data_IF_264704733970
#
_entry.id   IF_264704733970
#
_cell.length_a   1.000
_cell.length_b   1.000
_cell.length_c   1.000
_cell.angle_alpha   90.00
_cell.angle_beta   90.00
_cell.angle_gamma   90.00
#
_symmetry.space_group_name_H-M   'P 1'
#
loop_
_entity.id
_entity.type
_entity.pdbx_description
1 polymer ?
#
# COMPACT_ATOMS: atom_id res chain seq x y z
N UNK A 1 16.31 -21.12 3.88
CA UNK A 1 15.92 -19.86 4.76
C UNK A 1 15.32 -18.68 4.56
N UNK A 2 15.01 -18.19 3.14
CA UNK A 2 14.85 -16.89 2.79
C UNK A 2 13.45 -17.20 2.17
N UNK A 3 12.15 -18.26 1.55
CA UNK A 3 11.06 -18.24 1.03
C UNK A 3 10.09 -17.90 2.24
N UNK A 4 10.28 -18.50 3.44
CA UNK A 4 9.78 -18.12 5.03
C UNK A 4 9.10 -16.80 5.21
N UNK A 5 9.75 -16.41 5.34
CA UNK A 5 9.89 -14.84 5.58
C UNK A 5 8.97 -13.76 4.48
N UNK A 6 9.45 -14.25 3.52
CA UNK A 6 9.09 -13.72 2.50
C UNK A 6 7.03 -13.73 2.00
N UNK A 7 6.74 -15.35 2.68
CA UNK A 7 5.60 -15.74 2.99
C UNK A 7 4.41 -15.54 4.25
N UNK A 8 5.51 -14.81 4.95
CA UNK A 8 4.95 -14.14 6.62
C UNK A 8 4.18 -13.42 5.94
N UNK A 9 5.57 -12.25 5.48
CA UNK A 9 5.08 -11.00 5.01
C UNK A 9 3.56 -11.09 3.89
N UNK A 10 3.26 -11.46 3.32
CA UNK A 10 2.73 -11.75 2.32
C UNK A 10 1.20 -11.95 3.44
N UNK A 11 0.84 -12.81 4.50
CA UNK A 11 0.18 -12.83 5.31
C UNK A 11 -0.48 -11.98 6.00
N UNK A 12 0.72 -10.99 6.92
CA UNK A 12 0.49 -9.97 7.36
C UNK A 12 -0.61 -8.67 6.54
N UNK A 13 -0.79 -8.59 5.43
CA UNK A 13 -1.27 -7.71 4.29
C UNK A 13 -2.47 -8.15 4.17
N UNK A 14 -2.98 -9.43 3.93
CA UNK A 14 -4.24 -10.03 3.84
C UNK A 14 -5.34 -9.63 5.18
N UNK A 15 -6.37 -8.18 4.68
CA UNK A 15 -7.29 -7.79 5.64
C UNK A 15 -8.66 -9.05 5.34
N UNK A 16 -8.79 -9.91 6.39
CA UNK A 16 -9.85 -10.77 6.08
C UNK A 16 -11.02 -10.11 6.05
N UNK A 17 -12.00 -9.88 5.12
CA UNK A 17 -13.03 -9.43 5.28
C UNK A 17 -14.06 -10.43 6.53
N UNK A 18 -15.10 -10.32 7.15
CA UNK A 18 -15.41 -10.62 8.03
C UNK A 18 -16.52 -11.76 7.88
N UNK A 19 -16.61 -12.96 7.41
CA UNK A 19 -18.18 -13.59 7.14
C UNK A 19 -18.49 -14.51 8.55
N UNK A 20 -19.32 -14.82 8.82
CA UNK A 20 -20.23 -14.77 10.10
C UNK A 20 -19.53 -15.68 11.16
N UNK A 21 -18.44 -16.65 10.80
CA UNK A 21 -17.86 -17.44 11.82
C UNK A 21 -16.42 -16.66 12.87
N UNK A 22 -16.14 -16.12 13.71
CA UNK A 22 -14.91 -15.96 14.83
C UNK A 22 -13.96 -16.81 13.72
N UNK A 23 -12.91 -16.45 13.24
CA UNK A 23 -11.60 -16.77 13.07
C UNK A 23 -10.97 -16.08 13.59
N UNK A 24 -10.44 -16.37 14.40
CA UNK A 24 -9.14 -15.48 15.12
C UNK A 24 -7.76 -15.55 14.38
N UNK A 25 -7.19 -14.55 13.96
CA UNK A 25 -5.88 -14.22 13.22
C UNK A 25 -4.83 -14.92 13.45
N UNK A 26 -4.80 -15.72 14.64
CA UNK A 26 -3.68 -16.89 15.34
C UNK A 26 -4.39 -18.43 14.70
N UNK A 27 -5.83 -18.47 14.33
CA UNK A 27 -6.80 -19.69 14.02
C UNK A 27 -6.57 -19.84 12.64
N UNK A 28 -6.61 -18.65 11.69
CA UNK A 28 -6.15 -19.00 10.39
C UNK A 28 -4.48 -18.80 10.43
N UNK A 29 -3.37 -18.40 10.90
CA UNK A 29 -2.40 -18.07 10.71
C UNK A 29 -1.48 -19.67 10.60
N UNK A 30 -2.33 -20.44 12.01
CA UNK A 30 -2.20 -21.57 12.29
C UNK A 30 -3.06 -23.11 11.06
N UNK A 31 -3.89 -22.19 10.65
CA UNK A 31 -4.40 -23.22 9.28
C UNK A 31 -4.00 -22.73 8.14
N UNK A 32 -3.22 -22.03 7.69
CA UNK A 32 -2.13 -22.05 6.77
C UNK A 32 -1.27 -22.31 6.77
N UNK A 33 -0.77 -22.61 8.10
CA UNK A 33 0.97 -23.04 7.97
C UNK A 33 0.75 -24.45 8.02
N UNK A 34 -0.24 -25.12 8.57
CA UNK A 34 -0.14 -26.47 8.96
C UNK A 34 -0.84 -27.05 7.38
N UNK A 35 -1.92 -27.14 6.81
CA UNK A 35 -3.06 -27.48 6.14
C UNK A 35 -2.70 -26.93 4.70
N UNK A 36 -1.92 -25.66 4.32
CA UNK A 36 -2.41 -25.45 2.85
C UNK A 36 -0.92 -25.26 2.18
N UNK A 37 -0.38 -26.31 1.16
CA UNK A 37 0.43 -26.26 0.92
C UNK A 37 1.24 -24.72 0.10
N UNK A 38 2.00 -24.10 -0.06
CA UNK A 38 2.45 -23.01 -0.60
C UNK A 38 2.16 -22.13 -1.57
N UNK A 39 2.30 -24.07 -2.76
CA UNK A 39 2.02 -23.24 -4.06
C UNK A 39 0.97 -23.56 -4.73
N UNK A 40 0.19 -23.94 -3.40
CA UNK A 40 -1.43 -23.84 -3.94
C UNK A 40 -2.13 -22.43 -3.80
N UNK A 41 -1.42 -21.85 -2.68
CA UNK A 41 -1.44 -19.77 -2.49
C UNK A 41 -0.65 -19.41 -3.41
N UNK A 42 0.36 -19.74 -4.13
CA UNK A 42 1.06 -19.51 -5.23
C UNK A 42 0.06 -19.46 -6.73
N UNK A 43 -0.69 -20.66 -6.28
CA UNK A 43 -1.28 -21.05 -7.91
C UNK A 43 -3.15 -20.32 -8.02
N UNK A 44 -3.47 -19.96 -6.50
CA UNK A 44 -4.52 -19.06 -6.81
C UNK A 44 -4.42 -17.68 -6.73
N UNK A 45 -3.17 -17.20 -6.81
CA UNK A 45 -2.71 -16.02 -6.65
C UNK A 45 -2.04 -15.75 -8.30
N UNK A 46 -2.33 -16.40 -9.25
CA UNK A 46 -1.66 -16.05 -10.61
C UNK A 46 -1.57 -14.91 -11.65
N UNK A 47 -2.47 -13.86 -11.15
CA UNK A 47 -2.15 -12.26 -11.33
C UNK A 47 -2.34 -11.80 -9.77
N UNK A 48 -0.96 -11.11 -9.48
CA UNK A 48 -0.88 -10.16 -8.13
C UNK A 48 -1.76 -8.58 -9.02
N UNK A 49 -2.81 -8.04 -8.52
CA UNK A 49 -3.81 -7.61 -8.72
C UNK A 49 -3.10 -5.98 -8.00
N UNK A 50 -2.63 -5.60 -9.28
CA UNK A 50 -2.04 -3.78 -8.56
C UNK A 50 -2.62 -2.68 -8.79
N UNK A 51 -3.27 -2.17 -7.85
CA UNK A 51 -4.17 -0.93 -7.69
C UNK A 51 -3.56 -0.14 -8.20
N UNK A 52 -4.20 0.59 -9.29
CA UNK A 52 -3.72 2.24 -9.76
C UNK A 52 -5.11 2.90 -8.95
N UNK A 53 -4.42 4.33 -7.52
CA UNK A 53 -4.94 5.12 -7.20
C UNK A 53 -4.23 6.53 -7.85
N UNK A 54 -5.53 7.34 -8.28
CA UNK A 54 -5.16 8.50 -8.35
C UNK A 54 -5.47 9.66 -7.07
N UNK A 55 -4.33 10.46 -6.30
CA UNK A 55 -3.76 10.63 -5.18
C UNK A 55 -3.89 12.15 -5.84
N UNK A 56 -4.75 12.71 -4.98
CA UNK A 56 -4.96 14.50 -4.82
C UNK A 56 -4.18 15.07 -3.62
N UNK A 57 -3.12 15.60 -3.72
CA UNK A 57 -3.38 16.25 -2.00
C UNK A 57 -2.70 17.98 -2.64
N UNK A 58 -2.63 18.49 -1.19
CA UNK A 58 -2.04 19.57 -0.72
C UNK A 58 -0.62 19.82 -0.16
N UNK A 59 -0.03 20.84 -0.14
CA UNK A 59 1.40 21.05 0.56
C UNK A 59 1.76 22.47 0.06
N UNK A 60 2.48 23.44 1.00
CA UNK A 60 2.65 24.57 0.92
C UNK A 60 4.08 24.52 0.93
N UNK A 61 4.57 25.37 -0.23
CA UNK A 61 6.25 25.38 -0.74
C UNK A 61 6.95 26.65 0.23
N UNK A 62 8.15 26.20 -0.04
CA UNK A 62 8.89 27.32 0.37
C UNK A 62 8.48 28.63 0.90
N UNK A 63 8.06 29.02 -0.35
CA UNK A 63 7.58 30.78 -0.02
C UNK A 63 6.27 30.68 1.15
N UNK A 64 5.72 29.76 1.28
CA UNK A 64 4.29 29.75 1.87
C UNK A 64 3.22 29.79 1.43
N UNK A 65 3.09 29.41 -0.27
CA UNK A 65 2.31 29.32 -1.29
C UNK A 65 1.78 28.13 -0.81
N UNK A 66 0.50 28.24 -0.64
CA UNK A 66 -0.41 26.89 -0.18
C UNK A 66 -0.78 26.14 -2.24
N UNK A 67 -0.48 24.89 -2.60
CA UNK A 67 -0.69 24.57 -3.99
C UNK A 67 -1.37 22.87 -3.81
N UNK A 68 -1.64 22.82 -5.06
CA UNK A 68 -2.27 21.33 -4.84
C UNK A 68 -2.26 20.27 -6.34
N UNK A 69 -1.80 18.78 -6.00
CA UNK A 69 -0.94 18.47 -7.07
C UNK A 69 -1.97 16.77 -7.32
N UNK A 70 -2.09 16.47 -8.48
CA UNK A 70 -2.39 15.07 -8.54
C UNK A 70 -1.00 14.35 -9.39
N UNK A 71 -1.22 12.72 -8.46
CA UNK A 71 0.09 11.56 -9.00
C UNK A 71 -0.83 10.54 -8.79
N UNK A 72 0.31 9.34 -9.12
CA UNK A 72 -1.02 7.90 -9.56
C UNK A 72 0.23 7.35 -8.76
N UNK A 73 -0.56 6.66 -7.87
CA UNK A 73 0.31 5.66 -6.93
C UNK A 73 0.13 3.77 -7.37
N UNK A 74 0.73 3.01 -7.28
CA UNK A 74 0.74 1.47 -7.83
C UNK A 74 0.62 1.19 -5.80
N UNK A 75 -0.14 0.17 -6.45
CA UNK A 75 -0.50 -0.47 -4.50
C UNK A 75 -1.02 -1.46 -4.81
N UNK A 76 0.10 -2.30 -3.97
CA UNK A 76 -0.05 -4.01 -4.05
C UNK A 76 -0.51 -4.56 -2.87
N UNK A 77 -1.34 -3.61 -2.06
CA UNK A 77 -1.66 -4.07 -0.51
C UNK A 77 -3.81 -4.29 -0.12
N UNK A 78 -4.26 -4.22 0.16
CA UNK A 78 -5.46 -4.49 1.21
C UNK A 78 -5.56 -3.16 1.77
N UNK A 79 -4.90 -2.52 1.87
CA UNK A 79 -4.78 -1.04 2.75
C UNK A 79 -3.95 0.11 2.30
N UNK A 80 -5.13 0.78 1.67
CA UNK A 80 -4.44 1.57 0.12
C UNK A 80 -3.83 2.83 1.20
N UNK A 81 -5.17 3.58 1.94
CA UNK A 81 -4.79 4.56 2.70
C UNK A 81 -3.25 4.78 3.11
N UNK A 82 -3.15 3.86 3.95
CA UNK A 82 -1.58 3.71 4.79
C UNK A 82 -0.22 3.97 4.04
N UNK A 83 -0.56 2.94 2.49
CA UNK A 83 0.47 2.51 1.62
C UNK A 83 0.41 4.12 0.82
N UNK A 84 -0.72 5.07 0.47
CA UNK A 84 -0.79 6.10 -0.28
C UNK A 84 -0.15 7.13 0.87
N UNK A 85 0.08 7.15 2.01
CA UNK A 85 0.27 8.15 2.72
C UNK A 85 2.44 7.58 2.96
N UNK A 86 2.43 6.39 3.00
CA UNK A 86 3.79 6.15 3.26
C UNK A 86 4.51 6.48 1.76
N UNK A 87 4.00 6.01 0.47
CA UNK A 87 4.42 6.66 -0.83
C UNK A 87 4.58 8.29 -1.04
N UNK A 88 4.05 8.67 -0.73
CA UNK A 88 3.52 10.07 -0.70
C UNK A 88 5.10 11.09 0.62
N UNK A 89 4.82 10.25 1.87
CA UNK A 89 6.11 10.70 2.80
C UNK A 89 7.29 10.47 2.13
N UNK A 90 7.31 9.37 1.43
CA UNK A 90 8.73 8.93 0.50
C UNK A 90 9.29 9.75 -0.22
N UNK A 91 8.01 10.30 -1.17
CA UNK A 91 8.30 11.50 -2.63
C UNK A 91 8.52 12.90 -2.15
N UNK A 92 8.44 13.23 -1.14
CA UNK A 92 7.93 14.19 -0.17
C UNK A 92 9.61 14.65 0.32
N UNK A 93 10.35 13.13 1.00
CA UNK A 93 11.03 13.48 1.70
C UNK A 93 12.50 13.71 0.76
N UNK A 94 12.60 12.62 -0.42
CA UNK A 94 13.53 12.56 -1.80
C UNK A 94 13.29 13.34 -2.20
N UNK A 95 12.04 14.66 -2.71
CA UNK A 95 11.94 15.65 -3.25
C UNK A 95 13.01 16.86 -2.30
N UNK A 96 12.42 16.85 -1.07
CA UNK A 96 12.66 18.15 -0.29
C UNK A 96 14.78 17.93 0.12
N UNK A 97 14.95 16.92 0.07
CA UNK A 97 16.02 16.25 -0.29
C UNK A 97 17.32 16.79 -1.47
N UNK A 98 16.46 16.53 -2.46
CA UNK A 98 16.68 16.68 -3.85
C UNK A 98 16.97 18.38 -4.47
N UNK A 99 16.02 19.02 -3.52
CA UNK A 99 15.70 20.31 -3.45
C UNK A 99 15.72 21.45 -2.11
N UNK A 100 16.49 21.38 -1.69
CA UNK A 100 16.80 22.22 -0.40
C UNK A 100 16.11 23.44 -0.13
N UNK A 101 16.25 23.98 -1.15
CA UNK A 101 15.35 25.54 -1.59
C UNK A 101 14.04 25.97 -2.58
N UNK A 102 13.44 24.46 -2.27
CA UNK A 102 12.11 24.41 -2.80
C UNK A 102 11.54 23.56 -1.97
N UNK A 103 11.72 23.77 -0.42
CA UNK A 103 11.08 22.16 0.13
C UNK A 103 9.84 22.20 0.13
N UNK A 104 8.51 21.00 0.39
CA UNK A 104 7.48 21.16 0.41
C UNK A 104 7.29 21.06 1.60
N UNK A 105 6.07 21.26 2.38
CA UNK A 105 5.62 21.01 4.08
C UNK A 105 4.19 20.85 3.71
N UNK A 106 3.57 20.66 5.46
CA UNK A 106 2.25 20.62 5.36
C UNK A 106 1.25 19.81 4.29
N UNK A 107 1.67 18.66 3.97
CA UNK A 107 1.23 17.72 3.17
C UNK A 107 0.67 17.18 3.13
N UNK A 108 -1.03 16.96 2.95
CA UNK A 108 -1.86 16.27 3.27
C UNK A 108 -2.73 15.74 1.91
N UNK A 109 -3.09 14.53 2.33
CA UNK A 109 -3.70 14.37 0.99
C UNK A 109 -5.24 14.82 1.41
N UNK A 110 -5.98 14.89 0.18
CA UNK A 110 -7.48 15.46 0.20
C UNK A 110 -8.28 14.87 -0.62
N UNK A 111 -8.17 13.95 -1.72
CA UNK A 111 -8.80 13.09 -2.39
C UNK A 111 -8.00 11.57 -2.82
N UNK A 112 -8.98 10.58 -2.81
CA UNK A 112 -8.14 9.37 -4.00
C UNK A 112 -8.92 8.62 -4.05
N UNK A 113 -8.76 7.94 -5.44
CA UNK A 113 -9.65 6.77 -6.23
C UNK A 113 -9.30 6.38 -7.28
N UNK A 114 -9.71 4.89 -6.62
CA UNK A 114 -8.78 3.81 -7.57
C UNK A 114 -9.52 3.69 -9.07
N UNK A 115 -8.55 3.51 -10.10
CA UNK A 115 -9.02 3.93 -11.46
C UNK A 115 -8.69 2.58 -11.97
N UNK A 116 -8.17 1.60 -11.49
CA UNK A 116 -8.41 0.18 -11.97
C UNK A 116 -7.39 -0.66 -11.54
N UNK A 117 -7.12 -1.71 -11.83
CA UNK A 117 -6.26 -2.79 -11.80
C UNK A 117 -5.09 -3.39 -12.59
N UNK A 118 -4.31 -3.53 -12.24
CA UNK A 118 -3.32 -3.97 -13.50
C UNK A 118 -2.73 -5.44 -13.30
N UNK A 119 -2.73 -5.77 -13.26
CA UNK A 119 -2.21 -7.86 -13.37
C UNK A 119 -0.95 -7.72 -14.27
N UNK A 120 0.19 -8.52 -13.85
CA UNK A 120 1.49 -9.15 -13.92
C UNK A 120 1.82 -9.88 -14.45
#
# INVERSE_FOLDING_TARGET
MSNINAMLKLIDGITFLPDKDDFSKEKIQSTFKKKIHPRQVISFLEEIPISIYKVKFRYTTFRGNRREKEMYFLIKTYSPEEDMQKYLDKYINDFNKKFPNRQLSNVQILDSCCKGLVTL
#
